data_IF_216181069745
#
_entry.id   IF_216181069745
#
_cell.length_a   1.000
_cell.length_b   1.000
_cell.length_c   1.000
_cell.angle_alpha   90.00
_cell.angle_beta   90.00
_cell.angle_gamma   90.00
#
_symmetry.space_group_name_H-M   'P 1'
#
loop_
_entity.id
_entity.type
_entity.pdbx_description
1 polymer ?
#
# COMPACT_ATOMS: atom_id res chain seq x y z
N UNK A 1 1.82 -2.95 28.76
CA UNK A 1 1.60 -3.17 27.02
C UNK A 1 2.59 -3.41 26.15
N UNK A 2 2.07 -4.38 25.27
CA UNK A 2 3.35 -4.73 24.68
C UNK A 2 4.07 -3.82 23.44
N UNK A 3 5.12 -3.69 23.51
CA UNK A 3 5.94 -2.98 22.38
C UNK A 3 5.16 -2.60 20.79
N UNK A 4 4.12 -3.43 20.82
CA UNK A 4 2.97 -3.69 20.02
C UNK A 4 3.63 -4.53 18.51
N UNK A 5 3.11 -3.85 17.56
CA UNK A 5 3.83 -4.91 15.92
C UNK A 5 4.61 -4.18 15.58
N UNK A 6 5.35 -4.82 14.55
CA UNK A 6 6.30 -4.30 13.54
C UNK A 6 5.30 -3.70 12.09
N UNK A 7 6.27 -2.95 11.22
CA UNK A 7 5.62 -2.33 9.58
C UNK A 7 5.37 -3.76 8.94
N UNK A 8 4.00 -4.18 8.98
CA UNK A 8 3.24 -5.24 8.08
C UNK A 8 4.39 -5.29 6.61
N UNK A 9 4.39 -4.65 6.03
CA UNK A 9 5.67 -4.19 4.79
C UNK A 9 6.65 -3.90 4.77
N UNK A 10 7.41 -3.98 4.45
CA UNK A 10 8.66 -4.18 4.33
C UNK A 10 9.27 -3.19 3.19
N UNK A 11 8.92 -3.89 2.00
CA UNK A 11 9.08 -3.45 0.45
C UNK A 11 8.56 -2.74 -0.06
N UNK A 12 8.26 -1.68 -1.37
CA UNK A 12 7.66 -1.40 -2.30
C UNK A 12 7.76 -2.72 -3.11
N UNK A 13 6.21 -2.51 -3.69
CA UNK A 13 5.64 -3.80 -4.63
C UNK A 13 5.28 -2.63 -6.27
N UNK A 14 5.62 -3.21 -6.99
CA UNK A 14 5.25 -2.28 -8.30
C UNK A 14 4.95 -3.53 -9.59
N UNK A 15 4.01 -3.55 -9.92
CA UNK A 15 3.70 -4.08 -11.36
C UNK A 15 4.70 -4.25 -12.35
N UNK A 16 5.06 -5.16 -12.88
CA UNK A 16 6.19 -5.61 -13.71
C UNK A 16 7.64 -5.62 -13.24
N UNK A 17 7.51 -6.20 -12.15
CA UNK A 17 8.85 -5.68 -11.37
C UNK A 17 8.77 -7.54 -10.55
N UNK A 18 9.92 -8.26 -10.22
CA UNK A 18 10.58 -8.96 -9.81
C UNK A 18 9.90 -8.23 -8.43
N UNK A 19 8.63 -9.10 -7.51
CA UNK A 19 8.89 -8.43 -6.25
C UNK A 19 8.97 -9.47 -5.73
N UNK A 20 8.66 -9.49 -4.23
CA UNK A 20 9.08 -10.23 -2.84
C UNK A 20 7.79 -11.29 -2.59
N UNK A 21 8.00 -12.38 -3.08
CA UNK A 21 6.90 -13.13 -3.00
C UNK A 21 6.11 -12.81 -1.04
N UNK A 22 6.72 -12.55 -0.99
CA UNK A 22 5.83 -12.87 0.91
C UNK A 22 5.53 -11.77 1.35
N UNK A 23 6.36 -10.79 0.58
CA UNK A 23 5.62 -9.40 0.82
C UNK A 23 4.11 -9.41 -0.05
N UNK A 24 4.56 -10.15 -1.20
CA UNK A 24 3.01 -9.39 -2.14
C UNK A 24 2.01 -10.77 -1.19
N UNK A 25 2.15 -11.59 -0.79
CA UNK A 25 1.50 -12.37 -0.01
C UNK A 25 0.82 -11.90 0.91
N UNK A 26 1.24 -11.06 1.91
CA UNK A 26 0.64 -10.41 2.58
C UNK A 26 -0.60 -9.17 2.49
N UNK A 27 0.40 -8.37 1.12
CA UNK A 27 -0.49 -7.39 0.24
C UNK A 27 -1.51 -8.14 0.23
N UNK A 28 -2.03 -9.31 -0.18
CA UNK A 28 -3.30 -9.56 -0.80
C UNK A 28 -3.65 -10.40 0.34
N UNK A 29 -3.24 -10.32 1.38
CA UNK A 29 -4.23 -10.89 2.49
C UNK A 29 -4.38 -9.70 3.30
N UNK A 30 -4.07 -8.63 3.14
CA UNK A 30 -4.87 -7.05 3.80
C UNK A 30 -5.24 -6.82 2.63
N UNK A 31 -5.67 -6.80 1.75
CA UNK A 31 -6.57 -6.16 0.89
C UNK A 31 -7.61 -7.08 0.79
N UNK A 32 -7.83 -8.32 0.87
CA UNK A 32 -9.03 -9.19 1.32
C UNK A 32 -9.61 -9.05 2.63
N UNK A 33 -9.08 -8.52 3.52
CA UNK A 33 -9.14 -7.81 4.46
C UNK A 33 -10.55 -6.78 4.76
N UNK A 34 -10.20 -5.99 3.88
CA UNK A 34 -10.62 -4.96 2.82
C UNK A 34 -12.25 -5.33 2.23
N UNK A 35 -12.12 -6.56 2.00
CA UNK A 35 -13.62 -6.90 1.19
C UNK A 35 -13.02 -7.30 -0.31
N UNK A 36 -11.88 -7.37 -0.41
CA UNK A 36 -11.28 -7.86 -1.73
C UNK A 36 -11.39 -9.49 -2.15
N UNK A 37 -11.20 -10.39 -3.55
CA UNK A 37 -11.34 -11.72 -3.38
C UNK A 37 -10.04 -11.76 -4.13
N UNK A 38 -8.80 -11.83 -3.65
CA UNK A 38 -7.95 -12.28 -4.12
C UNK A 38 -7.20 -13.47 -4.10
N UNK A 39 -6.97 -14.29 -4.93
CA UNK A 39 -5.62 -15.53 -4.51
C UNK A 39 -4.77 -15.01 -3.79
N UNK A 40 -4.18 -15.31 -3.13
CA UNK A 40 -3.04 -15.40 -2.26
C UNK A 40 -1.71 -16.09 -2.85
N UNK A 41 -0.78 -15.44 -4.15
CA UNK A 41 -0.10 -16.57 -4.85
C UNK A 41 1.19 -15.74 -4.85
N UNK A 42 1.23 -14.86 -3.96
CA UNK A 42 2.62 -13.96 -4.17
C UNK A 42 2.75 -13.12 -5.64
N UNK A 43 1.87 -13.16 -6.05
CA UNK A 43 2.48 -12.88 -7.75
C UNK A 43 1.53 -11.42 -7.61
N UNK A 44 2.48 -10.48 -8.55
CA UNK A 44 1.64 -8.92 -8.24
C UNK A 44 0.93 -8.73 -9.71
N UNK A 45 -0.13 -9.50 -10.08
CA UNK A 45 -0.61 -9.14 -11.01
C UNK A 45 -1.46 -8.33 -11.49
N UNK A 46 -2.46 -8.39 -12.53
CA UNK A 46 -3.84 -7.24 -12.60
C UNK A 46 -4.80 -7.34 -11.64
N UNK A 47 -5.12 -8.52 -11.05
CA UNK A 47 -5.95 -8.68 -10.37
C UNK A 47 -5.35 -7.63 -8.59
N UNK A 48 -4.54 -8.23 -7.96
CA UNK A 48 -3.85 -7.51 -7.13
C UNK A 48 -3.53 -6.00 -7.28
N UNK A 49 -2.97 -5.30 -8.76
CA UNK A 49 -2.55 -3.81 -9.08
C UNK A 49 -4.04 -2.97 -9.37
N UNK A 50 -5.31 -3.51 -9.51
CA UNK A 50 -6.85 -3.00 -9.44
C UNK A 50 -6.93 -2.82 -8.30
N UNK A 51 -7.02 -4.10 -7.14
CA UNK A 51 -7.21 -4.17 -5.65
C UNK A 51 -6.80 -2.78 -5.12
N UNK A 52 -5.26 -2.73 -5.45
CA UNK A 52 -4.46 -1.90 -4.84
C UNK A 52 -4.63 -0.09 -5.03
N UNK A 53 -5.11 -0.25 -6.59
CA UNK A 53 -5.19 0.92 -7.09
C UNK A 53 -6.92 1.56 -6.56
N UNK A 54 -8.03 0.52 -5.92
CA UNK A 54 -9.00 0.84 -5.29
C UNK A 54 -8.94 1.14 -4.19
N UNK A 55 -7.98 0.37 -3.31
CA UNK A 55 -7.38 0.96 -2.27
C UNK A 55 -6.65 1.82 -1.80
N UNK A 56 -6.07 2.44 -2.53
CA UNK A 56 -5.80 4.00 -2.71
C UNK A 56 -6.60 5.21 -3.10
N UNK A 57 -7.40 5.16 -4.13
CA UNK A 57 -9.20 5.44 -4.02
C UNK A 57 -9.13 5.87 -2.93
N UNK A 58 -9.72 4.89 -1.94
CA UNK A 58 -10.45 5.00 -0.62
C UNK A 58 -9.57 5.71 0.04
N UNK A 59 -8.62 5.35 0.19
CA UNK A 59 -7.49 6.34 1.23
C UNK A 59 -6.91 7.49 0.50
N UNK A 60 -7.24 7.97 -0.74
CA UNK A 60 -6.79 9.57 -1.04
C UNK A 60 -6.32 10.35 -0.49
N UNK A 61 -6.88 10.63 0.87
CA UNK A 61 -6.66 11.65 1.56
C UNK A 61 -4.97 11.57 2.32
N UNK A 62 -4.60 10.11 2.45
CA UNK A 62 -3.38 9.70 3.09
C UNK A 62 -2.52 9.02 1.99
N UNK A 63 -2.80 9.04 0.71
CA UNK A 63 -2.29 8.65 -0.25
C UNK A 63 -1.79 8.79 -1.41
N UNK A 64 -2.75 9.97 -2.14
CA UNK A 64 -2.40 10.82 -3.01
C UNK A 64 -2.63 11.87 -2.89
N UNK A 65 -3.07 12.52 -2.34
CA UNK A 65 -3.06 13.97 -1.89
C UNK A 65 -1.63 14.57 -1.39
N UNK A 66 -0.98 13.81 -0.38
CA UNK A 66 0.81 13.89 -0.46
C UNK A 66 1.18 14.32 -1.50
N UNK A 67 1.10 13.68 -2.28
CA UNK A 67 1.62 13.48 -3.80
C UNK A 67 1.48 14.56 -4.57
N UNK A 68 -0.09 14.99 -4.59
CA UNK A 68 -0.96 16.43 -5.24
C UNK A 68 0.00 17.41 -4.44
N UNK A 69 -0.04 17.72 -3.60
CA UNK A 69 0.30 18.36 -2.99
C UNK A 69 2.29 18.64 -2.93
N UNK A 70 2.66 17.55 -2.73
CA UNK A 70 4.36 17.50 -3.33
C UNK A 70 4.79 18.14 -4.72
N UNK A 71 4.07 17.73 -5.75
CA UNK A 71 4.38 17.69 -7.22
C UNK A 71 3.17 18.65 -7.98
N UNK A 72 2.32 18.42 -7.69
CA UNK A 72 1.52 19.53 -8.40
C UNK A 72 0.47 18.33 -9.08
N UNK A 73 0.71 16.88 -9.25
CA UNK A 73 0.15 16.13 -9.94
C UNK A 73 0.30 14.72 -9.60
N UNK A 74 -1.25 13.91 -9.81
CA UNK A 74 -1.22 13.15 -9.23
C UNK A 74 -1.94 12.07 -9.76
N UNK A 75 -2.03 11.01 -10.09
CA UNK A 75 -3.21 9.97 -10.91
C UNK A 75 -4.25 9.51 -10.00
N UNK A 76 -5.51 10.23 -9.72
CA UNK A 76 -6.68 10.28 -9.13
C UNK A 76 -7.74 8.77 -9.44
N UNK A 77 -7.12 7.90 -10.08
CA UNK A 77 -7.37 6.56 -10.51
C UNK A 77 -6.78 5.56 -9.75
N UNK A 78 -5.15 5.62 -8.78
CA UNK A 78 -4.30 5.48 -8.41
C UNK A 78 -3.50 5.05 -9.53
N UNK A 79 -2.13 4.77 -8.42
CA UNK A 79 -0.92 4.56 -9.50
C UNK A 79 -0.81 3.07 -9.54
N UNK A 80 -1.28 2.24 -8.59
CA UNK A 80 -1.18 0.87 -8.59
C UNK A 80 0.11 0.44 -7.99
N UNK A 81 1.31 1.63 -7.64
CA UNK A 81 2.53 1.00 -7.34
C UNK A 81 2.07 1.61 -5.32
N UNK A 82 2.72 0.41 -5.08
CA UNK A 82 2.75 0.23 -3.51
C UNK A 82 4.29 1.26 -3.18
N UNK A 83 4.08 2.44 -3.09
CA UNK A 83 5.38 3.41 -2.98
C UNK A 83 5.52 3.80 -1.37
N UNK A 84 5.65 5.23 -1.36
CA UNK A 84 6.06 5.44 0.11
C UNK A 84 4.78 5.65 0.83
N UNK A 85 3.52 6.35 0.17
CA UNK A 85 2.45 7.34 1.27
C UNK A 85 1.57 5.77 0.81
N UNK A 86 1.41 4.85 -0.23
CA UNK A 86 0.22 3.56 0.67
C UNK A 86 1.33 2.70 1.25
N UNK A 87 2.82 2.24 1.26
CA UNK A 87 3.08 1.27 2.21
C UNK A 87 3.14 1.57 3.49
N UNK A 88 3.33 2.85 3.64
CA UNK A 88 3.33 3.92 5.06
C UNK A 88 2.03 3.96 5.52
N UNK A 89 0.35 3.96 4.46
CA UNK A 89 -0.71 3.75 5.09
C UNK A 89 -1.30 2.81 5.37
N UNK A 90 -0.62 1.32 4.45
CA UNK A 90 -1.22 0.12 4.59
C UNK A 90 -0.62 -0.50 6.07
N UNK A 91 0.81 -0.27 6.77
CA UNK A 91 1.46 -0.21 7.87
C UNK A 91 0.73 0.40 9.05
N UNK A 92 0.75 1.56 8.75
CA UNK A 92 -0.14 2.12 9.78
C UNK A 92 -1.70 1.59 10.05
N UNK A 93 -2.32 1.35 9.24
CA UNK A 93 -3.57 0.70 9.15
C UNK A 93 -3.48 -0.62 10.02
N UNK A 94 -2.13 -1.79 9.66
CA UNK A 94 -1.83 -2.70 10.85
C UNK A 94 -1.57 -2.80 12.37
N UNK A 95 -0.62 -1.11 11.81
CA UNK A 95 0.21 -1.05 12.86
C UNK A 95 -0.34 0.42 13.63
N UNK A 96 -1.13 0.95 14.27
CA UNK A 96 -1.27 2.27 14.71
C UNK A 96 -0.32 2.71 15.59
N UNK A 97 0.43 2.12 16.21
CA UNK A 97 0.82 2.42 17.39
C UNK A 97 2.48 2.88 17.13
N UNK A 98 2.94 2.41 15.63
CA UNK A 98 4.25 2.92 14.66
C UNK A 98 4.21 4.28 14.91
N UNK A 99 3.14 4.81 14.32
CA UNK A 99 3.24 6.08 14.44
C UNK A 99 3.99 6.84 12.96
N UNK A 100 3.45 6.42 11.56
CA UNK A 100 5.00 6.39 11.04
C UNK A 100 4.73 8.14 11.00
N UNK A 101 5.76 9.03 10.75
CA UNK A 101 5.54 9.95 9.95
C UNK A 101 5.36 10.33 8.07
N UNK A 102 4.99 11.80 7.52
CA UNK A 102 4.82 11.78 6.56
C UNK A 102 6.08 11.49 5.46
N UNK A 103 5.99 10.39 4.31
CA UNK A 103 7.50 10.11 4.19
C UNK A 103 7.70 11.60 3.50
N UNK A 104 8.82 11.72 3.14
CA UNK A 104 9.64 13.28 2.24
C UNK A 104 9.28 12.80 0.79
N UNK A 105 8.50 13.45 -0.26
CA UNK A 105 8.21 13.21 -1.84
C UNK A 105 9.03 14.26 -2.14
N UNK A 106 8.77 13.88 -3.89
CA UNK A 106 8.43 12.61 -4.17
C UNK A 106 9.45 11.79 -4.24
#
# INVERSE_FOLDING_TARGET
MPAGCTAYLGDYIKLGRKNNSEEVKKLQIFLNSLGEKLPVTGFYGPLSFGAVKRFQVAAAAEILNPWLSATGNVDTSGTGYVYKTTKRWINMLNCPSLNLPMPTLP
#
